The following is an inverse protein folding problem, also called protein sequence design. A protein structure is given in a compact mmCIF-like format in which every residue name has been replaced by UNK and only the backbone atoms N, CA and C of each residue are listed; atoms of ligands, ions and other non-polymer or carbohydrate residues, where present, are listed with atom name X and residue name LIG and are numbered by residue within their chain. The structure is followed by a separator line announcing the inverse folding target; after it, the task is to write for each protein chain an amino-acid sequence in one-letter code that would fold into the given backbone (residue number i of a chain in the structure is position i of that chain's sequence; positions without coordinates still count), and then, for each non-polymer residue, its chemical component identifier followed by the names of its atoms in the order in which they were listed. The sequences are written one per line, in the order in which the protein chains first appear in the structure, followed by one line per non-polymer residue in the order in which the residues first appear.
data_IF_336449771099
#
_entry.id   IF_336449771099
#
_cell.length_a   1.000
_cell.length_b   1.000
_cell.length_c   1.000
_cell.angle_alpha   90.00
_cell.angle_beta   90.00
_cell.angle_gamma   90.00
#
_symmetry.space_group_name_H-M   'P 1'
#
loop_
_entity.id
_entity.type
_entity.pdbx_description
1 polymer ?
#
# COMPACT_ATOMS: atom_id res chain seq x y z
N UNK A 1 6.21 33.15 -13.11
CA UNK A 1 5.20 32.67 -14.57
C UNK A 1 4.26 31.27 -14.00
N UNK A 2 3.48 30.89 -14.60
CA UNK A 2 2.66 29.62 -14.27
C UNK A 2 3.36 28.05 -14.60
N UNK A 3 4.74 28.38 -15.29
CA UNK A 3 5.60 27.33 -15.51
C UNK A 3 6.29 27.08 -14.11
N UNK A 4 7.23 28.19 -13.96
CA UNK A 4 7.87 28.49 -12.59
C UNK A 4 6.65 27.45 -11.21
N UNK A 5 5.72 28.29 -11.09
CA UNK A 5 4.99 27.98 -10.12
C UNK A 5 5.13 26.11 -10.54
N UNK A 6 4.65 25.63 -11.37
CA UNK A 6 4.27 24.53 -11.40
C UNK A 6 5.64 23.72 -10.97
N UNK A 7 6.55 24.05 -11.58
CA UNK A 7 8.17 23.46 -11.40
C UNK A 7 7.87 23.33 -9.59
N UNK A 8 8.24 24.27 -8.77
CA UNK A 8 8.11 24.78 -7.70
C UNK A 8 6.70 23.80 -6.74
N UNK A 9 5.68 23.32 -7.31
CA UNK A 9 4.96 22.50 -7.15
C UNK A 9 5.25 21.22 -7.02
N UNK A 10 5.61 20.68 -8.35
CA UNK A 10 6.29 19.55 -8.42
C UNK A 10 7.48 18.68 -7.58
N UNK A 11 8.34 19.88 -7.26
CA UNK A 11 9.42 19.92 -6.14
C UNK A 11 8.93 19.19 -5.20
N UNK A 12 8.25 19.85 -4.60
CA UNK A 12 7.22 19.52 -3.15
C UNK A 12 6.49 18.63 -3.49
N UNK A 13 5.80 18.06 -4.24
CA UNK A 13 5.37 17.05 -4.40
C UNK A 13 6.05 15.51 -5.02
N UNK A 14 7.11 15.73 -4.24
CA UNK A 14 8.43 14.97 -5.23
C UNK A 14 7.87 14.34 -6.69
N UNK A 15 7.12 15.19 -7.76
CA UNK A 15 7.19 14.30 -8.99
C UNK A 15 7.74 14.91 -10.42
N UNK A 16 7.61 14.24 -11.21
CA UNK A 16 7.43 15.25 -12.86
C UNK A 16 6.32 16.33 -12.89
N UNK A 17 6.66 16.77 -13.34
CA UNK A 17 6.00 18.34 -13.80
C UNK A 17 4.72 17.68 -14.80
N UNK A 18 5.50 16.68 -15.88
CA UNK A 18 4.08 16.19 -16.49
C UNK A 18 3.04 15.41 -15.79
N UNK A 19 3.25 14.86 -14.49
CA UNK A 19 2.46 13.92 -13.87
C UNK A 19 1.74 14.88 -13.15
N UNK A 20 1.79 16.59 -12.92
CA UNK A 20 1.04 17.15 -12.21
C UNK A 20 -0.61 16.82 -12.74
N UNK A 21 -1.32 16.90 -11.94
CA UNK A 21 -2.78 16.94 -12.69
C UNK A 21 -3.31 18.58 -12.14
N UNK A 22 -2.05 19.44 -13.06
CA UNK A 22 -2.67 21.12 -13.15
C UNK A 22 -4.33 21.62 -13.51
N UNK A 23 -4.97 20.44 -14.19
CA UNK A 23 -6.20 21.20 -14.31
C UNK A 23 -7.31 20.85 -13.62
N UNK A 24 -6.86 20.57 -12.41
CA UNK A 24 -7.71 20.07 -10.92
C UNK A 24 -7.16 21.04 -9.81
N UNK A 25 -6.31 22.07 -9.81
CA UNK A 25 -5.67 23.04 -9.39
C UNK A 25 -6.29 23.64 -8.56
N UNK A 26 -6.73 23.74 -7.25
CA UNK A 26 -7.94 24.41 -6.77
C UNK A 26 -6.62 25.30 -5.47
N UNK A 27 -7.33 26.83 -5.03
CA UNK A 27 -7.15 27.40 -4.17
C UNK A 27 -7.91 28.24 -3.29
N UNK A 28 -7.43 28.14 -2.07
CA UNK A 28 -8.54 29.33 -0.65
C UNK A 28 -7.28 30.21 0.15
N UNK A 29 -7.68 31.22 0.71
CA UNK A 29 -7.01 31.42 1.72
C UNK A 29 -7.38 30.84 3.28
N UNK A 30 -6.44 30.70 3.61
CA UNK A 30 -6.29 30.12 5.00
C UNK A 30 -7.46 30.47 5.85
N UNK A 31 -8.30 31.74 6.25
CA UNK A 31 -8.53 32.39 7.34
C UNK A 31 -10.16 32.50 6.20
N UNK A 32 -10.78 31.84 5.49
CA UNK A 32 -11.62 31.38 4.29
C UNK A 32 -12.56 30.51 5.44
N UNK A 33 -14.15 30.89 5.59
CA UNK A 33 -14.76 29.26 5.94
C UNK A 33 -14.48 28.00 5.27
N UNK A 34 -14.25 27.42 5.92
CA UNK A 34 -14.61 25.94 5.21
C UNK A 34 -15.35 25.23 4.39
N UNK A 35 -16.49 26.12 4.29
CA UNK A 35 -17.85 26.33 3.28
C UNK A 35 -17.38 26.88 2.17
N UNK A 36 -16.57 27.74 2.15
CA UNK A 36 -15.90 28.73 1.04
C UNK A 36 -15.25 28.01 -0.65
N UNK A 37 -16.38 28.40 -1.71
CA UNK A 37 -15.95 27.99 -2.56
C UNK A 37 -14.12 27.93 -2.77
N UNK A 38 -13.29 27.25 -3.61
CA UNK A 38 -12.36 27.12 -3.34
C UNK A 38 -12.37 27.99 -5.39
N UNK A 39 -11.04 28.26 -5.72
CA UNK A 39 -11.02 28.72 -7.07
C UNK A 39 -9.81 28.29 -7.76
N UNK A 40 -9.90 27.74 -9.34
CA UNK A 40 -9.33 26.74 -9.77
C UNK A 40 -7.69 27.78 -10.43
N UNK A 41 -6.85 27.34 -10.30
CA UNK A 41 -5.55 27.59 -11.02
C UNK A 41 -5.14 26.25 -11.91
N UNK A 42 -5.56 26.53 -12.97
CA UNK A 42 -5.38 25.13 -14.28
C UNK A 42 -4.92 25.63 -15.10
N UNK A 43 -4.65 27.20 -15.19
CA UNK A 43 -3.81 28.09 -16.21
C UNK A 43 -3.10 29.11 -15.88
N UNK A 44 -2.58 29.70 -17.09
CA UNK A 44 -1.69 31.11 -16.42
C UNK A 44 -2.82 32.37 -15.95
N UNK A 45 -4.30 32.63 -16.35
CA UNK A 45 -5.04 33.31 -16.11
C UNK A 45 -5.53 32.94 -14.47
N UNK A 46 -5.81 31.95 -14.31
CA UNK A 46 -6.15 31.38 -13.18
C UNK A 46 -4.70 31.80 -12.14
N UNK A 47 -3.76 31.62 -12.44
CA UNK A 47 -2.42 31.72 -11.61
C UNK A 47 -2.68 33.45 -11.80
N UNK A 48 -2.56 34.01 -12.33
CA UNK A 48 -2.48 35.77 -12.69
C UNK A 48 -4.02 36.13 -11.78
N UNK A 49 -4.68 35.49 -11.72
CA UNK A 49 -6.16 36.08 -10.73
C UNK A 49 -5.38 36.00 -9.09
N UNK A 50 -4.64 34.53 -9.00
CA UNK A 50 -4.38 34.01 -7.67
C UNK A 50 -3.44 35.26 -7.07
N UNK A 51 -2.59 35.61 -8.03
CA UNK A 51 -1.46 36.87 -7.52
C UNK A 51 -2.01 38.19 -7.75
N UNK A 52 -3.38 38.46 -7.95
CA UNK A 52 -3.75 39.52 -8.17
C UNK A 52 -4.33 39.94 -6.79
N UNK A 53 -5.17 38.81 -6.66
CA UNK A 53 -5.81 38.06 -5.46
C UNK A 53 -4.77 38.38 -3.98
N UNK A 54 -3.98 37.74 -3.71
CA UNK A 54 -3.19 38.05 -3.13
C UNK A 54 -2.10 39.51 -3.02
N UNK A 55 -1.74 40.30 -3.96
CA UNK A 55 -1.49 41.30 -3.87
C UNK A 55 -2.68 42.05 -3.20
N UNK A 56 -4.13 42.24 -3.52
CA UNK A 56 -4.99 42.92 -3.05
C UNK A 56 -5.20 42.58 -1.71
N UNK A 57 -5.23 41.44 -1.18
CA UNK A 57 -5.40 40.95 0.55
C UNK A 57 -4.01 41.33 1.40
N UNK A 58 -2.58 41.85 1.02
CA UNK A 58 -1.19 41.93 1.62
C UNK A 58 -1.64 42.92 1.91
N UNK A 59 -2.46 44.02 1.40
CA UNK A 59 -2.46 45.33 1.92
C UNK A 59 -3.17 45.36 3.16
N UNK A 60 -3.72 44.60 3.46
CA UNK A 60 -5.03 44.45 4.96
C UNK A 60 -3.92 43.29 5.96
N UNK A 61 -3.83 42.42 5.66
CA UNK A 61 -2.96 41.07 6.58
C UNK A 61 -2.02 40.33 5.52
N UNK A 62 -1.46 39.57 7.04
CA UNK A 62 -0.65 38.30 6.46
C UNK A 62 -1.36 37.27 5.93
N UNK A 63 -0.80 37.02 4.70
CA UNK A 63 -1.57 36.36 3.44
C UNK A 63 -1.02 34.58 3.49
N UNK A 64 -1.63 33.95 3.46
CA UNK A 64 -1.52 32.37 3.43
C UNK A 64 -2.43 31.68 2.40
N UNK A 65 -1.80 31.21 1.62
CA UNK A 65 -2.81 30.17 0.52
C UNK A 65 -2.77 29.02 0.59
N UNK A 66 -3.65 28.43 0.92
CA UNK A 66 -3.74 27.01 0.78
C UNK A 66 -3.72 26.51 -0.66
N UNK A 67 -2.96 25.82 -1.46
CA UNK A 67 -3.19 25.35 -2.35
C UNK A 67 -3.70 23.95 -2.40
N UNK A 68 -4.79 22.71 -3.08
CA UNK A 68 -5.26 22.04 -2.93
C UNK A 68 -5.24 21.26 -4.46
N UNK A 69 -4.07 19.92 -3.98
CA UNK A 69 -3.46 19.02 -5.54
C UNK A 69 -4.28 17.47 -5.57
N UNK A 70 -4.57 17.93 -6.28
CA UNK A 70 -4.91 15.96 -6.40
C UNK A 70 -3.71 15.07 -6.23
N UNK A 71 -3.77 14.05 -5.63
CA UNK A 71 -2.41 12.74 -6.10
C UNK A 71 -1.64 12.68 -7.24
N UNK A 72 -0.93 13.36 -7.14
CA UNK A 72 -0.12 12.88 -8.61
C UNK A 72 0.13 11.82 -8.82
N UNK A 73 -0.47 11.34 -10.22
CA UNK A 73 -0.10 10.24 -10.98
C UNK A 73 1.02 8.95 -10.68
N UNK A 74 1.39 8.58 -10.51
CA UNK A 74 2.49 7.75 -10.51
C UNK A 74 2.99 7.24 -11.86
N UNK A 75 4.05 7.20 -12.27
CA UNK A 75 4.86 6.82 -12.94
C UNK A 75 4.98 5.45 -13.29
N UNK A 76 4.44 4.41 -13.98
CA UNK A 76 4.24 3.23 -13.94
C UNK A 76 5.81 2.77 -14.49
N UNK A 77 6.64 3.48 -15.09
CA UNK A 77 7.86 3.59 -15.39
C UNK A 77 9.08 3.26 -14.88
N UNK A 78 8.68 3.85 -13.30
CA UNK A 78 9.77 3.71 -12.49
C UNK A 78 10.73 2.84 -11.79
N UNK A 79 11.34 2.01 -13.51
CA UNK A 79 12.21 1.51 -12.97
C UNK A 79 13.97 2.44 -13.35
N UNK A 80 14.56 2.61 -11.89
CA UNK A 80 15.13 3.54 -11.32
C UNK A 80 16.46 2.90 -12.61
N UNK A 81 16.38 3.61 -13.85
CA UNK A 81 17.97 3.45 -14.26
C UNK A 81 18.74 4.72 -13.66
N UNK A 82 19.62 3.97 -12.28
CA UNK A 82 20.85 4.70 -12.48
C UNK A 82 21.84 5.07 -13.29
N UNK A 83 22.26 6.12 -13.21
CA UNK A 83 23.18 7.08 -13.80
C UNK A 83 24.03 6.49 -14.97
N UNK A 84 24.01 7.01 -16.04
CA UNK A 84 24.82 6.71 -17.11
C UNK A 84 25.95 6.29 -17.20
N UNK A 85 26.91 6.78 -16.27
CA UNK A 85 28.25 6.54 -16.32
C UNK A 85 28.91 6.14 -15.28
N UNK A 86 28.67 5.12 -14.52
CA UNK A 86 29.36 4.46 -13.24
C UNK A 86 28.67 2.55 -13.18
N UNK A 87 29.55 2.21 -13.79
CA UNK A 87 29.53 0.46 -13.54
C UNK A 87 30.96 0.03 -13.19
N UNK A 88 31.21 -0.13 -11.33
CA UNK A 88 32.23 -0.37 -11.07
C UNK A 88 32.98 -2.14 -10.88
N UNK A 89 31.22 -2.41 -11.29
CA UNK A 89 31.29 -3.81 -11.58
C UNK A 89 30.54 -4.52 -12.64
N UNK A 90 31.14 -5.32 -13.35
CA UNK A 90 30.78 -5.57 -14.57
C UNK A 90 29.41 -6.30 -14.12
N UNK A 91 27.98 -6.50 -14.75
CA UNK A 91 26.87 -6.77 -14.76
C UNK A 91 27.07 -7.92 -15.08
N UNK A 92 26.98 -9.37 -14.58
CA UNK A 92 27.28 -10.82 -14.74
C UNK A 92 26.04 -11.15 -15.03
N UNK A 93 25.28 -11.11 -16.24
CA UNK A 93 23.81 -11.29 -16.75
C UNK A 93 22.95 -12.67 -16.78
N UNK A 94 23.99 -13.76 -16.36
CA UNK A 94 23.33 -14.91 -16.00
C UNK A 94 23.28 -15.29 -14.36
N UNK A 95 23.52 -14.64 -13.59
CA UNK A 95 23.25 -14.61 -12.40
C UNK A 95 21.59 -13.34 -12.15
N UNK A 96 21.39 -12.78 -12.61
CA UNK A 96 20.47 -11.78 -12.26
C UNK A 96 18.81 -11.87 -13.04
N UNK A 97 19.15 -12.71 -13.99
CA UNK A 97 17.85 -13.14 -14.98
C UNK A 97 16.72 -14.01 -14.20
N UNK A 98 17.32 -14.46 -13.22
CA UNK A 98 16.57 -15.06 -12.11
C UNK A 98 15.81 -14.34 -10.77
N UNK A 99 16.03 -13.33 -10.93
CA UNK A 99 15.56 -12.31 -9.80
C UNK A 99 15.01 -11.20 -9.92
N UNK A 100 13.70 -11.57 -10.16
CA UNK A 100 12.51 -10.43 -10.89
C UNK A 100 12.77 -8.83 -9.66
N UNK A 101 13.06 -7.82 -10.42
CA UNK A 101 12.69 -6.68 -9.55
C UNK A 101 11.71 -6.69 -8.32
N UNK A 102 11.19 -7.67 -7.18
CA UNK A 102 10.43 -7.42 -6.14
C UNK A 102 11.06 -6.74 -4.95
N UNK A 103 10.52 -5.87 -4.59
CA UNK A 103 10.22 -5.40 -3.03
C UNK A 103 10.79 -6.23 -2.25
N UNK A 104 11.85 -5.68 -0.98
CA UNK A 104 12.34 -6.78 -0.19
C UNK A 104 11.24 -7.84 0.43
N UNK A 105 9.81 -7.31 0.71
CA UNK A 105 8.55 -8.03 1.15
C UNK A 105 8.24 -8.99 0.36
N UNK A 106 8.53 -8.34 -0.85
CA UNK A 106 8.24 -9.17 -1.88
C UNK A 106 9.06 -10.63 -2.36
N UNK A 107 10.78 -10.49 -2.18
CA UNK A 107 11.85 -11.57 -1.88
C UNK A 107 11.66 -12.52 -1.27
N UNK A 108 11.10 -12.26 0.16
CA UNK A 108 10.59 -12.85 1.19
C UNK A 108 9.43 -13.61 1.35
N UNK A 109 8.67 -13.32 0.85
CA UNK A 109 7.40 -13.91 0.27
C UNK A 109 7.37 -14.69 -0.71
N UNK A 110 8.20 -14.87 -1.69
CA UNK A 110 8.59 -15.49 -2.67
C UNK A 110 9.72 -16.62 -2.19
N UNK A 111 10.06 -16.30 -1.52
CA UNK A 111 11.50 -17.53 -0.41
C UNK A 111 10.36 -18.25 0.32
N UNK A 112 9.48 -17.25 1.08
CA UNK A 112 8.83 -18.24 2.06
C UNK A 112 7.40 -19.10 0.80
N UNK A 113 6.64 -19.06 -0.21
CA UNK A 113 6.69 -19.85 -1.02
C UNK A 113 6.89 -21.09 -1.37
N UNK A 114 8.01 -21.09 -1.70
CA UNK A 114 9.23 -22.06 -2.32
C UNK A 114 9.20 -23.21 -0.84
N UNK A 115 9.61 -22.14 0.23
CA UNK A 115 9.70 -23.22 1.47
C UNK A 115 8.75 -24.08 2.04
N UNK A 116 7.51 -23.22 1.92
CA UNK A 116 6.16 -23.87 2.34
C UNK A 116 5.69 -25.57 1.34
N UNK A 117 5.96 -24.73 -0.23
CA UNK A 117 5.80 -25.89 -1.56
C UNK A 117 6.49 -27.08 -0.65
N UNK A 118 8.38 -27.16 -0.55
CA UNK A 118 8.96 -27.92 -0.18
C UNK A 118 8.67 -29.23 1.19
N UNK A 119 8.78 -27.71 1.87
CA UNK A 119 7.84 -28.70 3.16
C UNK A 119 6.46 -29.10 3.45
N UNK A 120 5.60 -28.99 2.45
CA UNK A 120 4.50 -29.33 2.58
C UNK A 120 4.17 -30.23 0.70
N UNK A 121 4.96 -31.17 0.48
CA UNK A 121 4.97 -31.54 -0.76
C UNK A 121 3.04 -32.63 -1.20
N UNK A 122 3.00 -32.40 -2.46
CA UNK A 122 1.82 -33.29 -3.08
C UNK A 122 1.91 -34.48 -2.59
N UNK A 123 0.76 -35.45 -2.16
CA UNK A 123 1.07 -36.67 -1.71
C UNK A 123 1.96 -36.99 -0.36
N UNK A 124 2.40 -35.88 0.24
CA UNK A 124 2.92 -36.28 1.34
C UNK A 124 2.12 -36.09 2.29
N UNK A 125 0.55 -36.47 2.53
CA UNK A 125 -0.48 -36.93 3.23
C UNK A 125 -0.92 -37.84 2.98
N UNK A 126 -1.04 -39.27 3.32
CA UNK A 126 -1.34 -40.71 3.01
C UNK A 126 -3.20 -40.90 2.99
N UNK A 127 -3.85 -39.51 3.31
CA UNK A 127 -4.56 -39.32 3.47
C UNK A 127 -5.42 -38.55 2.11
N UNK A 128 -4.82 -38.12 1.59
CA UNK A 128 -5.27 -37.02 0.22
C UNK A 128 -3.80 -36.83 -0.37
N UNK A 129 -3.50 -38.31 -1.05
CA UNK A 129 -2.11 -38.36 -2.24
C UNK A 129 -1.76 -37.76 -3.24
N UNK A 130 -3.02 -36.76 -3.33
CA UNK A 130 -3.18 -35.66 -5.00
C UNK A 130 -3.41 -34.16 -4.40
N UNK A 131 -2.96 -34.42 -2.97
CA UNK A 131 -2.95 -33.02 -2.84
C UNK A 131 -2.13 -32.80 -1.99
N UNK A 132 -1.54 -31.42 -1.60
CA UNK A 132 -1.05 -30.74 -0.88
C UNK A 132 -1.76 -30.42 0.51
N UNK A 133 -1.47 -30.91 1.58
CA UNK A 133 -2.01 -30.84 2.61
C UNK A 133 -1.28 -30.17 3.95
N UNK A 134 -1.80 -29.39 4.84
CA UNK A 134 -1.33 -29.38 6.43
C UNK A 134 -2.05 -30.05 7.10
N UNK A 135 -1.89 -30.33 7.91
CA UNK A 135 -2.08 -31.26 9.37
C UNK A 135 -1.67 -30.45 10.36
N UNK A 136 -3.00 -30.20 11.26
CA UNK A 136 -2.64 -30.42 12.64
C UNK A 136 -2.61 -31.11 13.70
N UNK A 137 -2.11 -31.67 14.12
CA UNK A 137 -2.07 -32.93 15.25
C UNK A 137 -2.21 -32.65 16.36
N UNK A 138 -3.03 -31.94 16.69
CA UNK A 138 -3.42 -31.27 17.94
C UNK A 138 -5.21 -31.21 17.86
N UNK A 139 -5.99 -31.10 16.49
CA UNK A 139 -7.20 -31.21 16.62
C UNK A 139 -7.74 -32.08 15.36
N UNK A 140 -6.44 -32.53 14.64
CA UNK A 140 -6.78 -33.62 13.51
C UNK A 140 -7.43 -33.00 12.26
N UNK A 141 -7.00 -31.51 12.21
CA UNK A 141 -7.81 -30.73 10.93
C UNK A 141 -6.69 -30.68 10.20
N UNK A 142 -7.48 -31.06 8.86
CA UNK A 142 -6.85 -31.06 7.72
C UNK A 142 -6.81 -29.75 6.68
N UNK A 143 -6.26 -29.29 6.03
CA UNK A 143 -5.85 -28.33 5.10
C UNK A 143 -5.76 -28.51 3.53
N UNK A 144 -6.33 -27.65 2.48
CA UNK A 144 -5.73 -28.46 1.36
C UNK A 144 -4.78 -27.21 1.08
N UNK A 145 -3.35 -27.07 0.61
CA UNK A 145 -2.46 -25.59 0.26
C UNK A 145 -2.50 -25.48 -1.43
N UNK A 146 -3.74 -25.04 -1.74
CA UNK A 146 -4.02 -24.78 -3.15
C UNK A 146 -2.61 -23.49 -3.27
N UNK A 147 -2.73 -22.91 -4.36
CA UNK A 147 -1.64 -22.20 -4.75
C UNK A 147 -2.02 -20.28 -3.93
N UNK A 148 -3.34 -20.37 -3.96
CA UNK A 148 -3.82 -19.10 -3.39
C UNK A 148 -3.51 -19.14 -1.75
N UNK A 149 -3.97 -20.07 -1.32
CA UNK A 149 -3.40 -20.97 -0.27
C UNK A 149 -1.82 -20.70 0.50
N UNK A 150 -1.41 -20.78 -0.18
CA UNK A 150 0.45 -20.58 -0.27
C UNK A 150 0.89 -19.57 -0.36
N UNK A 151 0.08 -18.86 -0.97
CA UNK A 151 0.91 -17.27 -1.18
C UNK A 151 0.00 -16.28 -0.30
N UNK A 152 -1.18 -16.65 0.62
CA UNK A 152 -1.58 -16.12 1.98
C UNK A 152 -1.25 -16.46 3.08
N UNK A 153 -0.60 -17.59 3.17
CA UNK A 153 0.62 -18.12 4.32
C UNK A 153 2.04 -17.34 4.16
N UNK A 154 2.35 -17.55 3.07
CA UNK A 154 4.00 -16.84 2.84
C UNK A 154 3.52 -15.34 2.94
N UNK A 155 2.94 -14.54 2.72
CA UNK A 155 2.47 -13.27 2.61
C UNK A 155 2.45 -12.81 4.37
N UNK A 156 1.63 -13.59 5.42
CA UNK A 156 1.80 -14.06 6.49
C UNK A 156 3.32 -13.84 7.01
N UNK A 157 3.83 -14.99 6.62
CA UNK A 157 5.14 -15.51 7.05
C UNK A 157 6.09 -13.57 7.08
N UNK A 158 5.97 -13.10 5.63
CA UNK A 158 6.46 -11.84 5.35
C UNK A 158 6.51 -11.25 6.38
N UNK A 159 5.06 -10.99 7.02
CA UNK A 159 4.65 -10.20 7.55
C UNK A 159 4.77 -10.02 9.03
N UNK A 160 6.06 -11.27 9.73
CA UNK A 160 5.78 -12.22 10.17
C UNK A 160 4.72 -12.05 11.46
N UNK A 161 3.66 -12.60 10.82
CA UNK A 161 2.37 -12.58 11.45
C UNK A 161 1.71 -14.01 11.70
N UNK A 162 2.67 -15.30 11.05
CA UNK A 162 2.69 -16.73 10.87
C UNK A 162 4.10 -17.24 10.89
N UNK A 163 4.13 -18.50 10.80
CA UNK A 163 5.21 -19.43 10.61
C UNK A 163 4.62 -20.67 9.57
N UNK A 164 5.99 -20.82 9.46
CA UNK A 164 5.51 -22.36 8.41
C UNK A 164 4.84 -23.36 9.23
N UNK A 165 5.18 -23.88 10.02
CA UNK A 165 4.83 -24.70 11.26
C UNK A 165 2.81 -24.64 11.26
N UNK A 166 2.17 -23.61 11.29
CA UNK A 166 1.33 -23.27 11.38
C UNK A 166 0.44 -22.11 10.42
N UNK A 167 -0.74 -22.18 9.72
CA UNK A 167 -0.85 -21.14 8.90
C UNK A 167 -1.71 -19.96 9.74
N UNK A 168 -1.75 -19.13 9.10
CA UNK A 168 -2.23 -17.17 9.95
C UNK A 168 -3.78 -17.74 10.01
N UNK A 169 -4.27 -17.04 11.04
CA UNK A 169 -5.41 -16.39 11.31
C UNK A 169 -6.28 -16.08 10.14
N UNK A 170 -7.17 -17.01 9.09
CA UNK A 170 -7.60 -15.53 7.97
C UNK A 170 -8.58 -16.90 7.35
N UNK A 171 -9.64 -15.69 7.07
CA UNK A 171 -10.69 -16.87 6.09
C UNK A 171 -10.64 -17.83 5.08
N UNK A 172 -9.39 -17.87 4.65
CA UNK A 172 -8.45 -18.75 3.69
C UNK A 172 -8.38 -20.15 4.52
N UNK A 173 -8.74 -19.91 5.89
CA UNK A 173 -8.10 -21.13 6.86
C UNK A 173 -9.21 -21.23 7.94
N UNK A 174 -10.09 -20.80 7.94
CA UNK A 174 -11.32 -20.98 8.62
C UNK A 174 -12.16 -22.43 8.43
N UNK A 175 -12.56 -22.64 9.24
CA UNK A 175 -13.09 -24.02 9.79
C UNK A 175 -14.17 -24.54 8.90
N UNK A 176 -15.13 -23.97 8.36
CA UNK A 176 -15.81 -24.48 6.84
C UNK A 176 -15.28 -24.50 6.07
N UNK A 177 -13.84 -24.47 5.30
CA UNK A 177 -12.96 -24.76 4.73
C UNK A 177 -12.08 -26.08 4.71
N UNK A 178 -12.00 -26.27 5.97
CA UNK A 178 -11.27 -27.71 6.60
C UNK A 178 -11.94 -29.03 5.44
N UNK A 179 -10.67 -29.97 4.94
CA UNK A 179 -10.95 -30.96 4.27
C UNK A 179 -11.96 -32.06 5.13
N UNK A 180 -12.63 -33.03 4.50
CA UNK A 180 -13.32 -33.83 5.66
C UNK A 180 -12.49 -34.73 4.82
N UNK A 181 -12.29 -35.72 5.98
CA UNK A 181 -11.20 -36.96 5.98
C UNK A 181 -12.49 -38.25 4.73
N UNK A 182 -12.03 -38.61 3.82
CA UNK A 182 -13.07 -39.17 2.80
C UNK A 182 -13.30 -40.29 3.82
N UNK A 183 -14.51 -40.99 3.73
CA UNK A 183 -15.34 -42.14 4.61
C UNK A 183 -14.53 -43.57 4.41
N UNK A 184 -14.14 -43.84 2.89
CA UNK A 184 -13.76 -44.63 2.61
C UNK A 184 -12.37 -44.85 2.74
N UNK A 185 -11.71 -44.18 3.49
CA UNK A 185 -10.50 -44.36 4.62
C UNK A 185 -10.78 -44.72 6.07
N UNK A 186 -11.73 -44.78 6.59
CA UNK A 186 -12.10 -45.25 7.69
C UNK A 186 -11.35 -46.50 7.80
N UNK A 187 -10.81 -46.66 8.25
CA UNK A 187 -9.77 -48.04 9.27
C UNK A 187 -9.61 -48.78 8.59
N UNK A 188 -9.17 -49.95 7.65
CA UNK A 188 -9.44 -51.29 7.89
C UNK A 188 -9.16 -52.02 8.79
N UNK A 189 -9.92 -53.25 8.89
CA UNK A 189 -9.88 -54.50 10.36
C UNK A 189 -8.55 -54.34 10.89
N UNK A 190 -8.56 -54.65 12.04
CA UNK A 190 -7.17 -53.90 13.01
C UNK A 190 -6.06 -55.17 12.73
N UNK A 191 -6.19 -56.28 11.76
CA UNK A 191 -5.18 -57.10 11.66
C UNK A 191 -4.47 -57.15 9.96
N UNK A 192 -5.20 -55.97 9.49
CA UNK A 192 -4.42 -55.64 8.20
C UNK A 192 -3.06 -55.12 8.28
N UNK A 193 -1.89 -55.92 7.34
CA UNK A 193 -0.53 -55.43 7.44
C UNK A 193 -0.45 -54.65 7.04
N UNK A 194 0.60 -53.71 7.50
CA UNK A 194 0.65 -52.17 7.17
C UNK A 194 1.44 -52.06 5.73
N UNK A 195 2.00 -53.01 5.08
CA UNK A 195 2.34 -52.94 3.58
C UNK A 195 1.14 -53.10 2.46
N UNK A 196 -0.07 -53.64 2.84
CA UNK A 196 -1.54 -53.49 2.44
C UNK A 196 -2.33 -52.09 2.43
N UNK A 197 -1.68 -51.21 2.95
CA UNK A 197 -1.90 -49.51 2.60
C UNK A 197 -1.48 -49.05 1.30
N UNK A 198 -0.09 -49.49 0.95
CA UNK A 198 0.68 -48.94 -0.20
C UNK A 198 -0.24 -49.45 -1.35
N UNK A 199 -0.57 -50.85 -1.51
CA UNK A 199 -1.23 -51.37 -2.64
C UNK A 199 -2.40 -50.75 -2.38
N UNK A 200 -3.15 -50.65 -1.60
CA UNK A 200 -4.83 -50.17 -1.80
C UNK A 200 -4.72 -48.58 -2.39
N UNK A 201 -3.77 -47.71 -2.22
CA UNK A 201 -3.58 -46.52 -3.09
C UNK A 201 -3.30 -46.64 -4.33
N UNK A 202 -2.32 -47.69 -4.92
CA UNK A 202 -1.69 -47.91 -6.11
C UNK A 202 -3.01 -48.29 -7.21
N UNK A 203 -3.84 -49.60 -6.46
CA UNK A 203 -4.68 -50.67 -7.00
C UNK A 203 -5.52 -49.14 -7.14
N UNK A 204 -6.35 -48.12 -6.53
CA UNK A 204 -7.42 -46.66 -6.72
C UNK A 204 -6.59 -45.84 -7.86
N UNK A 205 -5.25 -45.86 -7.96
CA UNK A 205 -5.02 -44.91 -8.92
C UNK A 205 -4.91 -45.59 -9.86
N UNK A 206 -4.59 -46.80 -10.23
CA UNK A 206 -5.66 -47.71 -11.90
C UNK A 206 -6.74 -47.47 -12.12
N UNK A 207 -7.71 -46.98 -11.15
CA UNK A 207 -9.08 -47.76 -11.39
C UNK A 207 -9.45 -46.39 -12.11
N UNK A 208 -9.06 -44.94 -11.53
CA UNK A 208 -9.36 -43.25 -11.68
C UNK A 208 -8.61 -43.01 -12.78
N UNK A 209 -7.70 -43.78 -13.88
CA UNK A 209 -6.99 -43.42 -14.83
C UNK A 209 -7.78 -44.28 -16.03
N UNK A 210 -8.23 -45.48 -15.42
CA UNK A 210 -8.79 -46.24 -16.26
C UNK A 210 -10.21 -45.50 -16.39
N UNK A 211 -10.77 -44.62 -15.96
CA UNK A 211 -12.21 -43.92 -15.91
C UNK A 211 -11.84 -42.96 -16.96
N UNK A 212 -11.25 -42.32 -16.34
CA UNK A 212 -10.90 -40.88 -17.19
C UNK A 212 -10.66 -41.53 -18.64
N UNK A 213 -10.32 -42.87 -19.34
CA UNK A 213 -10.38 -43.09 -20.46
C UNK A 213 -11.29 -43.67 -21.19
N UNK A 214 -12.29 -44.14 -20.58
CA UNK A 214 -13.86 -44.23 -20.78
C UNK A 214 -15.19 -43.39 -21.35
N UNK A 215 -14.52 -42.15 -21.06
CA UNK A 215 -15.76 -40.72 -21.54
C UNK A 215 -15.76 -41.30 -22.80
N UNK A 216 -17.05 -41.02 -22.97
CA UNK A 216 -17.46 -41.44 -24.16
C UNK A 216 -17.21 -40.30 -24.92
N UNK A 217 -16.90 -40.56 -26.45
CA UNK A 217 -16.47 -39.41 -27.66
C UNK A 217 -18.07 -38.60 -28.00
N UNK A 218 -18.07 -37.46 -27.71
CA UNK A 218 -19.64 -37.07 -28.19
C UNK A 218 -19.88 -37.25 -29.91
N UNK A 219 -21.03 -37.54 -30.37
CA UNK A 219 -21.29 -37.94 -31.62
C UNK A 219 -20.63 -37.35 -32.38
N UNK A 220 -20.54 -37.20 -33.92
CA UNK A 220 -19.60 -36.17 -35.11
C UNK A 220 -21.14 -35.54 -34.86
N UNK A 221 -21.80 -34.39 -35.33
CA UNK A 221 -23.13 -33.66 -35.87
C UNK A 221 -23.07 -32.00 -35.02
N UNK A 222 -22.81 -31.49 -35.88
CA UNK A 222 -23.72 -30.01 -35.87
C UNK A 222 -22.85 -29.15 -34.42
N UNK A 223 -22.23 -28.79 -35.24
CA UNK A 223 -21.30 -26.91 -35.24
C UNK A 223 -22.18 -25.88 -35.66
N UNK A 224 -22.66 -24.80 -35.17
CA UNK A 224 -23.32 -23.70 -36.05
C UNK A 224 -22.13 -23.02 -35.99
N UNK A 225 -22.06 -22.77 -37.85
CA UNK A 225 -20.65 -21.93 -37.77
C UNK A 225 -20.98 -20.64 -38.04
N UNK A 226 -20.45 -19.79 -36.46
CA UNK A 226 -20.47 -18.39 -36.65
C UNK A 226 -18.67 -18.20 -36.96
N UNK A 227 -19.50 -17.45 -38.44
CA UNK A 227 -18.37 -16.66 -39.00
C UNK A 227 -18.16 -15.38 -38.62
N UNK A 228 -17.57 -14.74 -38.03
CA UNK A 228 -17.58 -13.49 -38.00
C UNK A 228 -16.89 -12.43 -39.36
N UNK A 229 -17.87 -12.12 -40.18
CA UNK A 229 -18.30 -11.31 -41.05
C UNK A 229 -17.42 -9.71 -40.83
N UNK A 230 -15.84 -9.70 -41.37
CA UNK A 230 -15.48 -8.10 -41.54
C UNK A 230 -15.99 -7.37 -42.50
N UNK A 231 -16.55 -6.62 -42.55
CA UNK A 231 -16.79 -5.30 -43.63
C UNK A 231 -15.52 -4.56 -43.99
N UNK A 232 -14.70 -5.23 -45.16
CA UNK A 232 -14.12 -3.79 -45.53
C UNK A 232 -14.45 -2.70 -46.15
N UNK A 233 -13.24 -1.57 -45.57
CA UNK A 233 -13.45 -0.74 -45.95
C UNK A 233 -12.64 -0.24 -47.63
N UNK A 234 -13.36 0.00 -48.62
CA UNK A 234 -13.37 0.87 -49.88
C UNK A 234 -14.53 1.31 -50.69
N UNK A 235 -13.94 3.01 -51.14
CA UNK A 235 -15.08 4.09 -51.06
C UNK A 235 -15.84 3.67 -52.93
N UNK A 236 -16.55 4.51 -53.28
CA UNK A 236 -16.53 5.89 -53.46
C UNK A 236 -18.04 6.76 -53.27
N UNK A 237 -18.03 7.96 -53.06
CA UNK A 237 -19.15 8.94 -53.55
C UNK A 237 -20.40 8.65 -53.93
N UNK A 238 -20.74 9.40 -53.17
CA UNK A 238 -22.44 10.19 -53.68
C UNK A 238 -23.70 10.66 -53.22
N UNK A 239 -23.76 11.70 -52.84
CA UNK A 239 -25.16 12.62 -51.90
C UNK A 239 -26.25 12.02 -52.44
N UNK A 240 -27.63 12.39 -52.07
CA UNK A 240 -27.81 13.91 -51.30
C UNK A 240 -29.05 13.17 -49.97
N UNK A 241 -29.39 14.46 -49.29
CA UNK A 241 -29.91 13.76 -48.01
C UNK A 241 -31.39 13.33 -47.72
N UNK A 242 -31.92 12.83 -46.51
CA UNK A 242 -32.99 13.48 -45.80
C UNK A 242 -33.26 14.15 -44.68
N UNK A 243 -33.60 15.01 -44.70
CA UNK A 243 -34.33 16.25 -42.84
C UNK A 243 -34.88 14.94 -42.38
N UNK A 244 -34.66 14.78 -41.15
CA UNK A 244 -35.99 14.28 -40.20
C UNK A 244 -35.58 15.27 -38.85
N UNK A 245 -36.38 15.87 -38.09
CA UNK A 245 -36.14 16.82 -36.87
C UNK A 245 -36.07 15.33 -35.65
N UNK A 246 -35.85 15.39 -35.05
CA UNK A 246 -36.01 14.84 -33.91
C UNK A 246 -36.05 15.73 -31.72
N UNK A 247 -37.63 16.35 -31.59
CA UNK A 247 -37.50 16.96 -30.65
C UNK A 247 -36.46 16.37 -29.40
N UNK A 248 -35.54 17.37 -28.31
CA UNK A 248 -35.49 16.86 -27.18
C UNK A 248 -36.48 16.72 -26.12
N UNK A 249 -36.68 16.07 -25.61
CA UNK A 249 -38.28 15.68 -24.76
C UNK A 249 -37.17 16.33 -23.16
N UNK A 250 -37.82 17.64 -22.26
CA UNK A 250 -36.88 18.10 -21.30
C UNK A 250 -37.81 17.05 -20.28
N UNK A 251 -37.34 16.36 -19.10
CA UNK A 251 -38.15 16.28 -17.84
C UNK A 251 -38.36 17.45 -17.45
N UNK A 252 -39.28 17.37 -16.59
CA UNK A 252 -39.80 18.68 -15.64
C UNK A 252 -39.23 18.62 -14.50
N UNK A 253 -38.85 20.05 -14.06
CA UNK A 253 -38.52 20.36 -12.79
C UNK A 253 -39.05 20.05 -11.91
N UNK A 254 -38.52 18.98 -10.59
CA UNK A 254 -39.32 19.07 -9.20
C UNK A 254 -38.61 20.49 -8.64
N UNK A 255 -39.88 21.39 -8.49
CA UNK A 255 -39.13 22.09 -7.25
C UNK A 255 -39.76 21.35 -5.67
N UNK A 256 -39.03 21.43 -4.75
CA UNK A 256 -39.31 20.83 -3.37
C UNK A 256 -39.71 22.69 -2.74
N UNK A 257 -40.84 22.23 -1.99
CA UNK A 257 -42.05 23.35 -1.07
C UNK A 257 -40.60 24.01 -0.73
N UNK A 258 -40.52 25.39 -0.20
CA UNK A 258 -41.00 26.17 0.90
C UNK A 258 -41.00 25.55 2.41
N UNK A 259 -39.89 25.47 2.87
CA UNK A 259 -40.24 25.53 4.35
C UNK A 259 -40.09 26.80 5.20
N UNK A 260 -40.76 27.23 5.45
CA UNK A 260 -41.01 28.36 6.64
C UNK A 260 -40.80 28.28 7.75
N UNK A 261 -39.31 28.72 8.18
CA UNK A 261 -38.51 28.26 9.66
C UNK A 261 -39.56 29.58 10.19
N UNK A 262 -39.61 29.02 11.70
CA UNK A 262 -39.70 29.91 13.04
C UNK A 262 -38.85 30.46 13.38
N UNK A 263 -39.10 31.86 13.80
CA UNK A 263 -38.15 32.86 14.21
C UNK A 263 -37.71 32.42 15.77
N UNK A 264 -36.26 32.49 16.30
CA UNK A 264 -36.74 31.83 17.49
C UNK A 264 -36.71 32.93 18.55
N UNK A 265 -37.01 32.92 19.63
CA UNK A 265 -37.43 33.65 20.66
C UNK A 265 -36.22 34.68 21.09
N UNK A 266 -36.50 36.29 21.00
CA UNK A 266 -35.11 36.82 22.15
C UNK A 266 -35.44 36.15 23.32
N UNK A 267 -33.83 36.60 23.43
CA UNK A 267 -33.77 36.27 25.15
C UNK A 267 -33.56 37.94 25.81
N UNK A 268 -33.75 38.00 26.82
CA UNK A 268 -33.81 39.51 27.53
C UNK A 268 -32.65 39.44 27.99
N UNK A 269 -31.59 40.64 27.97
CA UNK A 269 -30.38 40.93 28.61
C UNK A 269 -30.52 40.98 29.75
N UNK A 270 -29.28 40.48 30.41
CA UNK A 270 -28.95 40.91 32.27
C UNK A 270 -27.51 41.45 32.34
N UNK A 271 -28.04 42.45 33.44
CA UNK A 271 -27.00 43.49 33.37
C UNK A 271 -25.32 43.11 34.14
N UNK A 272 -24.54 44.77 33.41
CA UNK A 272 -23.42 44.48 34.06
C UNK A 272 -22.96 44.39 35.50
N UNK A 273 -21.29 43.96 35.56
CA UNK A 273 -20.61 44.00 36.83
C UNK A 273 -19.17 43.86 36.73
N UNK A 274 -18.41 44.34 36.70
CA UNK A 274 -17.03 45.10 36.36
C UNK A 274 -15.84 43.79 37.15
N UNK A 275 -14.49 44.17 37.13
CA UNK A 275 -13.12 44.77 36.84
C UNK A 275 -12.62 44.43 35.40
N UNK A 276 -11.08 44.80 35.35
CA UNK A 276 -10.59 44.34 34.45
C UNK A 276 -8.76 43.99 35.08
N UNK A 277 -8.52 42.65 34.61
CA UNK A 277 -7.22 42.03 34.70
C UNK A 277 -7.18 41.11 34.06
N UNK A 278 -6.38 40.41 33.29
CA UNK A 278 -4.81 40.70 33.16
C UNK A 278 -4.64 40.22 31.44
N UNK A 279 -3.54 40.94 30.39
CA UNK A 279 -2.91 41.03 29.70
C UNK A 279 -1.75 39.45 29.54
N UNK A 280 -2.63 38.02 28.71
CA UNK A 280 -2.04 37.50 28.24
C UNK A 280 -0.91 37.55 27.18
N UNK A 281 0.44 37.02 27.41
CA UNK A 281 1.24 37.14 26.19
C UNK A 281 1.12 36.38 25.49
N UNK A 282 1.77 36.85 24.10
CA UNK A 282 1.47 36.08 22.57
C UNK A 282 2.06 34.61 22.70
N UNK A 283 1.30 33.97 22.33
CA UNK A 283 1.20 32.25 22.94
C UNK A 283 2.07 31.96 21.46
N UNK A 284 3.76 31.37 21.49
CA UNK A 284 4.22 31.10 20.84
C UNK A 284 4.13 29.65 20.17
N UNK A 285 4.68 29.81 18.83
CA UNK A 285 4.75 28.69 17.86
C UNK A 285 4.21 27.09 18.28
N UNK A 286 4.15 26.09 17.54
CA UNK A 286 4.00 25.25 17.22
C UNK A 286 4.98 24.31 18.09
N UNK A 287 4.08 23.27 18.93
CA UNK A 287 4.99 22.48 19.56
C UNK A 287 5.37 21.38 18.80
N UNK A 288 6.63 20.29 19.14
CA UNK A 288 7.27 19.57 18.29
C UNK A 288 6.65 18.40 18.93
N UNK A 289 6.42 17.34 18.24
CA UNK A 289 5.54 16.18 18.54
C UNK A 289 5.93 15.64 19.91
N UNK A 290 4.58 15.21 20.70
CA UNK A 290 4.93 14.72 21.72
C UNK A 290 5.81 13.82 21.97
N UNK A 291 6.48 13.44 21.49
CA UNK A 291 7.38 11.91 21.79
C UNK A 291 9.21 12.51 22.43
N UNK A 292 9.13 13.76 22.29
CA UNK A 292 10.52 14.93 22.72
C UNK A 292 10.50 14.26 24.27
N UNK A 293 10.03 14.09 25.48
CA UNK A 293 9.94 14.32 26.89
C UNK A 293 10.76 12.83 27.47
N UNK A 294 11.49 12.08 27.07
CA UNK A 294 12.24 11.46 27.84
C UNK A 294 13.77 11.96 26.97
N UNK A 295 14.55 12.70 28.10
CA UNK A 295 15.56 12.51 28.35
C UNK A 295 16.53 11.70 28.04
N UNK A 296 16.89 11.04 27.19
CA UNK A 296 17.33 9.53 27.01
C UNK A 296 18.69 9.88 26.55
N UNK A 297 20.13 9.98 27.31
CA UNK A 297 21.22 10.61 27.01
C UNK A 297 21.73 9.33 25.90
N UNK A 298 22.55 9.80 24.51
CA UNK A 298 23.37 8.93 23.71
C UNK A 298 24.16 7.76 23.86
N UNK A 299 24.93 8.06 25.28
CA UNK A 299 25.83 6.61 26.19
C UNK A 299 24.49 5.81 25.96
N UNK A 300 23.54 6.14 27.12
CA UNK A 300 22.27 5.42 27.67
C UNK A 300 21.69 4.40 26.68
N UNK A 301 21.62 5.10 25.16
CA UNK A 301 20.63 5.11 23.86
C UNK A 301 22.17 3.46 23.39
N UNK A 302 23.30 3.99 23.37
CA UNK A 302 24.32 2.93 22.59
C UNK A 302 24.52 1.99 23.50
N UNK A 303 24.65 2.14 25.03
CA UNK A 303 24.56 0.72 25.63
C UNK A 303 23.28 -0.24 25.56
N UNK A 304 22.38 -0.03 25.35
CA UNK A 304 21.04 -0.24 25.52
C UNK A 304 20.80 -0.81 24.28
N UNK A 305 21.61 -0.67 23.25
CA UNK A 305 21.26 -1.78 21.89
C UNK A 305 22.76 -1.80 21.29
N UNK A 306 23.68 -1.90 21.99
CA UNK A 306 25.17 -2.13 21.87
C UNK A 306 25.71 -1.83 20.76
N UNK A 307 25.77 -0.82 20.45
CA UNK A 307 26.50 0.40 19.74
C UNK A 307 27.54 0.50 20.04
N UNK A 308 28.26 0.22 19.39
CA UNK A 308 29.80 0.71 19.25
C UNK A 308 30.46 1.92 19.82
N UNK A 309 31.54 2.44 20.37
CA UNK A 309 31.69 3.62 21.14
C UNK A 309 32.59 4.52 19.85
N UNK A 310 32.79 3.81 18.67
CA UNK A 310 32.80 4.25 17.29
C UNK A 310 31.53 4.59 16.83
N UNK A 311 30.81 4.27 17.00
CA UNK A 311 29.26 4.45 16.29
C UNK A 311 28.82 5.52 17.12
N UNK A 312 28.88 5.73 18.85
CA UNK A 312 28.63 6.98 19.49
C UNK A 312 29.36 8.32 18.98
N UNK A 313 30.65 7.90 19.17
CA UNK A 313 31.15 9.19 18.18
C UNK A 313 30.83 9.80 16.98
N UNK A 314 30.48 8.85 16.39
CA UNK A 314 29.67 9.29 14.82
C UNK A 314 28.54 10.47 14.83
N UNK A 315 27.37 9.25 16.03
CA UNK A 315 26.28 9.86 16.06
C UNK A 315 26.91 11.20 16.56
N UNK A 316 27.11 11.54 17.86
CA UNK A 316 27.25 13.08 18.15
C UNK A 316 28.02 13.93 17.57
N UNK A 317 28.87 13.56 16.49
CA UNK A 317 29.19 14.27 15.38
C UNK A 317 28.61 14.66 14.26
N UNK A 318 27.22 13.61 13.90
CA UNK A 318 26.13 14.37 13.48
C UNK A 318 24.81 15.01 14.61
N UNK A 319 25.30 15.56 15.82
CA UNK A 319 23.99 16.06 16.16
C UNK A 319 23.19 15.18 16.69
N UNK A 320 22.93 13.63 16.77
CA UNK A 320 22.00 13.03 16.72
C UNK A 320 21.29 13.08 18.04
N UNK A 321 20.28 13.11 18.38
CA UNK A 321 19.45 12.88 19.51
C UNK A 321 18.54 11.55 19.64
N UNK A 322 18.74 10.89 20.45
CA UNK A 322 17.65 9.70 21.12
C UNK A 322 16.43 10.23 20.83
N UNK A 323 15.68 9.55 19.91
CA UNK A 323 14.06 9.97 19.78
C UNK A 323 14.12 11.14 18.51
N UNK A 324 15.34 11.55 17.92
CA UNK A 324 14.81 12.57 17.12
C UNK A 324 14.56 11.81 15.44
N UNK A 325 13.46 12.15 15.01
CA UNK A 325 13.34 11.70 13.23
C UNK A 325 13.57 11.51 12.65
N UNK A 326 14.38 13.13 12.42
CA UNK A 326 15.52 13.73 11.53
C UNK A 326 16.36 12.78 11.13
N UNK A 327 16.57 11.72 11.59
CA UNK A 327 17.87 11.13 11.09
C UNK A 327 17.17 9.95 10.15
N UNK A 328 15.66 9.63 10.10
CA UNK A 328 15.10 9.34 9.03
C UNK A 328 15.00 10.06 7.81
N UNK A 329 15.46 10.86 7.22
CA UNK A 329 15.68 12.13 6.27
C UNK A 329 17.17 12.33 6.31
N UNK A 330 17.65 11.80 6.77
CA UNK A 330 19.34 12.57 6.02
C UNK A 330 19.53 11.87 5.14
N UNK A 331 20.27 12.45 3.91
CA UNK A 331 20.72 12.39 2.98
C UNK A 331 21.38 11.03 3.16
N UNK A 332 22.54 9.99 2.46
CA UNK A 332 23.36 9.36 1.90
C UNK A 332 24.55 9.64 2.22
N UNK A 333 24.77 11.42 1.82
CA UNK A 333 26.23 12.01 1.38
C UNK A 333 26.35 12.40 3.19
N UNK A 334 25.36 12.87 4.10
CA UNK A 334 25.39 13.20 4.95
C UNK A 334 26.19 12.40 6.22
N UNK A 335 24.88 10.85 6.08
CA UNK A 335 25.49 10.19 7.31
C UNK A 335 26.77 9.44 6.71
N UNK A 336 27.23 9.67 5.24
CA UNK A 336 28.56 8.96 5.47
C UNK A 336 29.69 9.94 5.19
N UNK A 337 29.95 11.07 4.52
CA UNK A 337 30.54 12.32 4.82
C UNK A 337 30.86 12.54 6.20
N UNK A 338 29.81 12.69 7.00
CA UNK A 338 29.53 13.66 8.17
C UNK A 338 30.01 12.32 9.05
N UNK A 339 29.05 11.42 9.14
CA UNK A 339 28.99 10.62 10.15
C UNK A 339 30.06 9.54 9.67
N UNK A 340 30.62 9.07 8.98
CA UNK A 340 31.91 8.21 8.34
C UNK A 340 31.39 6.59 8.72
N UNK A 341 29.57 6.67 8.28
CA UNK A 341 28.90 5.25 8.56
C UNK A 341 29.37 4.38 7.57
N UNK A 342 29.79 3.14 7.81
CA UNK A 342 29.23 2.26 6.49
C UNK A 342 27.66 2.22 6.62
N UNK A 343 27.64 1.89 5.55
CA UNK A 343 26.11 1.41 5.00
C UNK A 343 26.00 0.17 5.77
N UNK A 344 26.21 -0.72 6.01
CA UNK A 344 25.93 -1.50 7.48
C UNK A 344 26.19 -1.07 8.46
N UNK A 345 26.91 -0.19 9.42
CA UNK A 345 26.55 0.53 10.33
C UNK A 345 25.54 1.19 10.29
N UNK A 346 25.16 2.35 9.52
CA UNK A 346 24.03 3.17 9.37
C UNK A 346 22.91 2.37 9.50
N UNK A 347 22.53 1.29 8.25
CA UNK A 347 21.33 0.34 8.94
C UNK A 347 21.58 -0.23 10.36
N UNK A 348 22.19 -1.05 10.71
CA UNK A 348 22.38 -1.26 12.33
C UNK A 348 22.14 0.34 12.78
N UNK A 349 22.08 0.96 12.81
CA UNK A 349 21.73 2.50 14.13
C UNK A 349 20.30 2.75 13.37
N UNK A 350 20.21 2.49 12.42
CA UNK A 350 18.18 3.14 11.59
C UNK A 350 17.56 1.72 13.32
N UNK A 351 18.31 1.06 12.73
CA UNK A 351 17.45 -0.30 13.39
C UNK A 351 17.15 0.12 15.08
N UNK A 352 18.04 0.16 15.29
CA UNK A 352 18.28 0.49 16.92
C UNK A 352 17.45 2.01 17.37
N UNK A 353 17.35 3.00 16.15
CA UNK A 353 16.55 3.98 16.52
C UNK A 353 14.90 3.30 16.23
N UNK A 354 14.52 2.73 15.46
CA UNK A 354 13.36 2.83 15.24
C UNK A 354 12.61 1.50 16.51
N UNK A 355 13.63 0.93 16.65
CA UNK A 355 13.42 0.09 17.93
C UNK A 355 12.82 0.49 19.66
N UNK A 356 13.81 1.79 19.67
CA UNK A 356 13.88 2.72 20.42
C UNK A 356 12.44 3.55 20.46
N UNK A 357 12.33 4.43 19.17
CA UNK A 357 10.93 4.67 18.87
C UNK A 357 10.06 4.21 19.39
N UNK A 358 9.82 2.95 18.46
CA UNK A 358 8.54 2.01 19.04
C UNK A 358 8.58 1.79 20.63
N UNK A 359 9.58 1.53 21.68
CA UNK A 359 9.93 1.17 22.76
C UNK A 359 9.19 2.40 23.67
N UNK A 360 9.56 3.57 23.23
CA UNK A 360 9.28 5.11 23.97
C UNK A 360 7.66 4.97 23.86
N UNK A 361 7.34 5.08 22.28
CA UNK A 361 5.67 5.02 21.81
C UNK A 361 4.83 4.33 22.89
N UNK A 362 5.13 2.70 23.21
CA UNK A 362 4.84 1.86 24.03
C UNK A 362 4.85 2.09 25.53
N UNK A 363 5.94 3.10 25.62
CA UNK A 363 6.25 3.58 27.53
C UNK A 363 6.96 2.57 27.94
N UNK A 364 7.84 1.17 27.35
CA UNK A 364 8.57 -0.04 27.51
C UNK A 364 9.67 0.68 27.34
N UNK A 365 10.36 1.62 27.76
CA UNK A 365 11.74 2.30 27.96
C UNK A 365 12.50 2.16 29.07
N UNK A 366 11.59 2.23 29.90
CA UNK A 366 12.24 1.89 31.64
C UNK A 366 13.24 0.75 31.60
#
# INVERSE_FOLDING_TARGET
TFQAFKQEVANVLPCRLSMLPTSRFEWKFENQAQSAPRKKVADNAGYEALLDAVKAKRMTDHVVVWLYTPKPAKDENDWDTGNRDYVEHPFDFEEEAGQSSLSHKGLIRKKAEIELERKYPIGGCPLFPLKRVWHNNKNDTYFELTPLRIKVWATAIAGNTADQSAPPTSIHFADDKKMKIPSSVQRPPPDAPLSAFGDFYRQRQQEQAADAIQAPLPPPGLFPQLQPQFPGLHAPMGFPPPQHGYHPYYPPAYMPPAYTYPVPPYYPAGPQGQPPAAVDPPSTSSSPSVTTTHNVSLAEFCVKYRLSDGDQAKLAALEYQPGNRGVEKLDEREWRDIGKFTKLGWQSFMDAHKKFCKAIKSGNWS
#
